data_IF_895716784782
#
_entry.id   IF_895716784782
#
_cell.length_a   1.000
_cell.length_b   1.000
_cell.length_c   1.000
_cell.angle_alpha   90.00
_cell.angle_beta   90.00
_cell.angle_gamma   90.00
#
_symmetry.space_group_name_H-M   'P 1'
#
loop_
_entity.id
_entity.type
_entity.pdbx_description
1 polymer ?
#
# COMPACT_ATOMS: atom_id res chain seq x y z
N UNK A 1 22.94 -31.90 -5.70
CA UNK A 1 22.08 -31.48 -5.75
C UNK A 1 21.20 -30.75 -5.61
N UNK A 2 21.11 -29.62 -6.78
CA UNK A 2 20.38 -28.62 -6.64
C UNK A 2 19.30 -28.67 -6.33
N UNK A 3 18.05 -27.85 -5.01
CA UNK A 3 16.78 -28.00 -5.12
C UNK A 3 16.05 -27.77 -6.32
N UNK A 4 14.63 -28.41 -7.03
CA UNK A 4 14.01 -27.82 -7.96
C UNK A 4 13.33 -26.46 -7.66
N UNK A 5 13.90 -25.84 -8.83
CA UNK A 5 13.02 -23.95 -8.74
C UNK A 5 11.42 -24.66 -9.63
N UNK A 6 10.56 -25.03 -8.47
CA UNK A 6 8.81 -25.25 -8.96
C UNK A 6 8.11 -24.26 -8.62
N UNK A 7 7.91 -23.65 -9.46
CA UNK A 7 6.58 -22.26 -9.42
C UNK A 7 5.54 -23.07 -9.06
N UNK A 8 4.66 -22.55 -8.19
CA UNK A 8 3.15 -22.83 -7.52
C UNK A 8 2.11 -22.86 -8.87
N UNK A 9 1.40 -23.86 -9.09
CA UNK A 9 0.56 -24.44 -9.96
C UNK A 9 -0.44 -22.96 -9.75
N UNK A 10 -0.82 -22.46 -10.82
CA UNK A 10 -1.60 -21.71 -11.32
C UNK A 10 -3.74 -22.36 -10.55
N UNK A 11 -4.27 -21.69 -10.04
CA UNK A 11 -5.23 -21.57 -9.22
C UNK A 11 -6.07 -22.14 -9.85
N UNK A 12 -6.53 -23.45 -9.25
CA UNK A 12 -7.99 -24.14 -9.56
C UNK A 12 -9.73 -23.80 -9.31
N UNK A 13 -9.64 -22.13 -9.39
CA UNK A 13 -11.34 -21.93 -8.93
C UNK A 13 -12.12 -22.44 -10.43
N UNK A 14 -12.76 -22.76 -9.90
CA UNK A 14 -14.18 -23.15 -10.70
C UNK A 14 -14.70 -22.27 -11.46
N UNK A 15 -15.57 -22.32 -12.22
CA UNK A 15 -16.51 -21.36 -12.95
C UNK A 15 -17.63 -20.70 -12.21
N UNK A 16 -18.16 -21.55 -11.48
CA UNK A 16 -18.88 -20.84 -9.96
C UNK A 16 -18.13 -20.17 -8.89
N UNK A 17 -17.13 -20.53 -9.23
CA UNK A 17 -16.43 -19.72 -8.01
C UNK A 17 -15.87 -18.15 -8.81
N UNK A 18 -15.32 -17.97 -9.65
CA UNK A 18 -14.62 -17.01 -10.52
C UNK A 18 -15.97 -16.36 -10.84
N UNK A 19 -17.06 -16.97 -11.01
CA UNK A 19 -18.81 -16.00 -11.48
C UNK A 19 -18.91 -15.07 -9.90
N UNK A 20 -19.54 -15.79 -9.02
CA UNK A 20 -19.31 -15.54 -7.49
C UNK A 20 -18.22 -14.42 -7.11
N UNK A 21 -17.05 -14.40 -7.71
CA UNK A 21 -15.85 -13.44 -7.22
C UNK A 21 -16.37 -12.21 -7.95
N UNK A 22 -16.79 -12.78 -9.39
CA UNK A 22 -16.54 -11.12 -10.30
C UNK A 22 -17.93 -10.44 -9.74
N UNK A 23 -18.81 -11.23 -8.87
CA UNK A 23 -19.78 -9.92 -8.41
C UNK A 23 -19.86 -9.40 -7.32
N UNK A 24 -18.26 -9.22 -7.01
CA UNK A 24 -18.01 -7.99 -5.92
C UNK A 24 -17.96 -7.07 -5.66
N UNK A 25 -18.66 -6.45 -4.46
CA UNK A 25 -19.87 -5.47 -4.74
C UNK A 25 -19.23 -3.94 -4.09
N UNK A 26 -17.60 -3.95 -3.88
CA UNK A 26 -17.13 -2.97 -3.82
C UNK A 26 -16.41 -2.22 -4.81
N UNK A 27 -16.46 -2.31 -5.78
CA UNK A 27 -16.05 -1.47 -7.41
C UNK A 27 -16.91 -0.97 -7.82
N UNK A 28 -17.08 0.51 -8.39
CA UNK A 28 -17.86 1.32 -8.85
C UNK A 28 -17.79 1.25 -10.67
N UNK A 29 -17.95 1.47 -11.36
CA UNK A 29 -17.20 1.75 -12.78
C UNK A 29 -18.05 2.44 -13.35
N UNK A 30 -16.86 3.36 -14.41
CA UNK A 30 -17.12 4.23 -15.32
C UNK A 30 -16.78 3.74 -16.81
N UNK A 31 -18.10 4.11 -17.53
CA UNK A 31 -17.64 3.50 -18.93
C UNK A 31 -17.64 5.12 -19.44
N UNK A 32 -16.70 4.84 -21.03
CA UNK A 32 -16.67 6.34 -21.59
C UNK A 32 -16.86 5.45 -23.03
N UNK A 33 -17.98 5.52 -23.59
CA UNK A 33 -18.29 5.16 -25.01
C UNK A 33 -19.36 6.05 -25.77
N UNK A 34 -19.34 6.29 -26.82
CA UNK A 34 -20.69 7.38 -28.21
C UNK A 34 -21.65 6.13 -27.26
N UNK A 35 -23.28 7.13 -27.40
CA UNK A 35 -24.36 6.99 -27.01
C UNK A 35 -25.23 6.20 -27.98
N UNK A 36 -24.42 5.11 -28.97
CA UNK A 36 -24.69 3.97 -30.11
C UNK A 36 -24.56 2.70 -29.40
N UNK A 37 -24.78 1.85 -30.22
CA UNK A 37 -24.28 -0.07 -30.46
C UNK A 37 -23.46 -0.13 -31.03
N UNK A 38 -22.42 -0.49 -30.57
CA UNK A 38 -21.05 -0.66 -30.96
C UNK A 38 -19.97 -1.62 -30.34
N UNK A 39 -18.53 -1.25 -29.82
CA UNK A 39 -17.81 -1.89 -29.37
C UNK A 39 -17.99 -1.94 -27.94
N UNK A 40 -18.68 -0.99 -27.21
CA UNK A 40 -18.81 -0.64 -25.80
C UNK A 40 -20.17 -1.48 -25.98
N UNK A 41 -20.77 -2.15 -26.23
CA UNK A 41 -21.76 -3.31 -26.30
C UNK A 41 -21.48 -4.21 -25.25
N UNK A 42 -20.66 -4.90 -25.56
CA UNK A 42 -20.32 -5.97 -24.87
C UNK A 42 -19.74 -5.70 -23.36
N UNK A 43 -19.23 -4.99 -23.58
CA UNK A 43 -19.15 -4.04 -22.23
C UNK A 43 -19.89 -3.49 -20.95
N UNK A 44 -21.12 -3.29 -21.83
CA UNK A 44 -22.63 -2.45 -21.07
C UNK A 44 -22.93 -4.18 -20.77
N UNK A 45 -23.04 -4.82 -21.23
CA UNK A 45 -23.80 -6.13 -21.29
C UNK A 45 -23.06 -7.03 -19.94
N UNK A 46 -21.83 -7.00 -19.90
CA UNK A 46 -21.01 -7.54 -18.93
C UNK A 46 -21.32 -6.51 -17.97
N UNK A 47 -21.32 -5.24 -17.36
CA UNK A 47 -21.68 -4.83 -16.11
C UNK A 47 -22.56 -4.95 -15.61
N UNK A 48 -23.85 -5.12 -16.93
CA UNK A 48 -25.26 -5.59 -16.58
C UNK A 48 -25.48 -6.31 -16.20
N UNK A 49 -25.13 -7.74 -16.40
CA UNK A 49 -25.06 -9.06 -16.20
C UNK A 49 -24.53 -9.34 -14.69
N UNK A 50 -23.53 -8.44 -14.61
CA UNK A 50 -22.78 -9.18 -13.51
C UNK A 50 -22.92 -7.85 -12.33
N UNK A 51 -24.19 -7.29 -12.75
CA UNK A 51 -24.78 -6.74 -11.07
C UNK A 51 -24.34 -5.71 -10.38
N UNK A 52 -23.13 -5.37 -11.61
CA UNK A 52 -22.23 -4.19 -10.56
C UNK A 52 -22.46 -2.44 -10.42
N UNK A 53 -22.24 -2.19 -9.48
CA UNK A 53 -22.38 -0.01 -9.98
C UNK A 53 -21.75 0.08 -10.78
N UNK A 54 -22.48 0.92 -11.57
CA UNK A 54 -21.50 1.73 -13.25
C UNK A 54 -22.57 2.57 -13.53
N UNK A 55 -21.83 3.57 -14.05
CA UNK A 55 -22.07 5.18 -14.80
C UNK A 55 -21.23 4.64 -16.27
N UNK A 56 -22.15 5.83 -17.27
CA UNK A 56 -21.86 5.86 -18.55
C UNK A 56 -21.42 7.27 -18.23
N UNK A 57 -20.30 7.84 -18.49
CA UNK A 57 -19.24 8.75 -18.87
C UNK A 57 -19.38 9.60 -20.47
N UNK A 58 -19.98 10.91 -20.35
CA UNK A 58 -20.44 11.71 -22.06
C UNK A 58 -19.05 11.83 -22.25
N UNK A 59 -19.07 11.75 -23.52
CA UNK A 59 -18.03 11.67 -24.76
C UNK A 59 -17.77 12.88 -25.49
N UNK A 60 -16.43 13.71 -25.44
CA UNK A 60 -16.22 14.14 -26.07
C UNK A 60 -14.95 14.02 -26.80
N UNK A 61 -14.76 13.72 -28.10
CA UNK A 61 -14.16 12.36 -28.46
C UNK A 61 -12.89 13.23 -29.35
N UNK A 62 -13.12 14.37 -29.61
CA UNK A 62 -11.98 15.32 -29.85
C UNK A 62 -10.67 15.76 -29.21
N UNK A 63 -11.71 15.60 -28.19
CA UNK A 63 -11.25 16.58 -26.68
C UNK A 63 -10.35 15.42 -26.22
N UNK A 64 -10.93 14.01 -25.82
CA UNK A 64 -11.14 13.33 -24.94
C UNK A 64 -9.64 12.70 -25.45
N UNK A 65 -9.67 11.98 -26.74
CA UNK A 65 -8.93 11.12 -27.60
C UNK A 65 -7.32 10.69 -27.03
N UNK A 66 -6.18 11.72 -26.99
CA UNK A 66 -5.20 11.54 -26.48
C UNK A 66 -5.12 11.94 -25.41
N UNK A 67 -6.12 11.80 -24.62
CA UNK A 67 -6.14 11.38 -22.89
C UNK A 67 -6.54 10.31 -22.45
N UNK A 68 -7.20 9.51 -23.67
CA UNK A 68 -7.39 7.91 -23.27
C UNK A 68 -6.15 7.18 -23.41
N UNK A 69 -6.15 5.98 -22.97
CA UNK A 69 -5.08 5.05 -23.06
C UNK A 69 -5.08 4.55 -24.35
N UNK A 70 -3.73 4.38 -25.49
CA UNK A 70 -4.11 3.80 -26.57
C UNK A 70 -5.01 4.49 -27.74
N UNK A 71 -5.59 5.92 -27.46
CA UNK A 71 -6.58 6.66 -28.21
C UNK A 71 -7.39 5.67 -29.07
N UNK A 72 -8.00 5.28 -28.16
CA UNK A 72 -9.65 3.90 -28.75
C UNK A 72 -10.46 4.19 -27.27
N UNK A 73 -11.68 3.92 -27.84
CA UNK A 73 -12.94 3.96 -26.91
C UNK A 73 -13.38 2.58 -27.52
N UNK A 74 -14.52 1.67 -26.20
CA UNK A 74 -14.58 2.00 -25.42
C UNK A 74 -13.65 2.13 -24.02
N UNK A 75 -13.84 2.84 -22.69
CA UNK A 75 -12.72 2.92 -21.44
C UNK A 75 -13.53 2.63 -20.93
N UNK A 76 -13.43 1.33 -19.67
CA UNK A 76 -13.97 1.45 -18.58
C UNK A 76 -13.16 1.81 -17.52
N UNK A 77 -13.56 2.61 -16.85
CA UNK A 77 -12.64 2.66 -15.14
C UNK A 77 -13.02 2.05 -13.96
N UNK A 78 -12.19 1.78 -13.61
CA UNK A 78 -13.15 0.79 -12.32
C UNK A 78 -12.20 1.91 -11.06
N UNK A 79 -13.09 1.92 -10.19
CA UNK A 79 -12.90 2.45 -8.85
C UNK A 79 -13.44 1.62 -8.05
N UNK A 80 -12.36 0.84 -7.13
CA UNK A 80 -11.92 -0.33 -6.19
C UNK A 80 -12.29 1.05 -5.23
N UNK A 81 -13.23 1.36 -4.15
CA UNK A 81 -12.80 1.94 -2.39
C UNK A 81 -11.50 1.16 -1.32
N UNK A 82 -11.13 -0.07 -1.41
CA UNK A 82 -10.03 -0.31 -0.86
C UNK A 82 -8.87 -0.27 -1.61
N UNK A 83 -8.62 -0.99 -2.61
CA UNK A 83 -7.18 -1.43 -3.85
C UNK A 83 -6.77 0.32 -3.60
N UNK A 84 -7.26 1.31 -4.11
CA UNK A 84 -7.06 2.62 -4.20
C UNK A 84 -6.88 3.51 -2.64
N UNK A 85 -7.26 3.38 -1.59
CA UNK A 85 -6.73 3.74 -0.72
C UNK A 85 -5.59 2.62 0.07
N UNK A 86 -5.36 1.31 -0.38
CA UNK A 86 -4.16 0.48 -0.16
C UNK A 86 -3.11 1.00 -1.20
N UNK A 87 -2.99 1.22 -1.98
CA UNK A 87 -2.60 1.68 -2.92
C UNK A 87 -1.78 3.30 -2.38
N UNK A 88 -2.62 4.16 -2.07
CA UNK A 88 -2.24 5.04 -1.61
C UNK A 88 -1.25 5.03 -0.40
N UNK A 89 -2.13 4.72 0.29
CA UNK A 89 -1.10 4.60 1.88
C UNK A 89 0.64 3.84 1.57
N UNK A 90 0.38 2.36 0.95
CA UNK A 90 1.75 1.95 0.30
C UNK A 90 2.78 3.00 -0.40
N UNK A 91 2.44 3.87 -0.96
CA UNK A 91 3.15 4.93 -1.61
C UNK A 91 3.42 6.03 -1.28
N UNK A 92 2.47 6.09 0.28
CA UNK A 92 2.90 7.28 1.00
C UNK A 92 3.88 6.58 2.10
N UNK A 93 4.05 5.53 1.97
CA UNK A 93 5.01 4.68 3.03
C UNK A 93 6.15 4.57 2.40
N UNK A 94 6.07 4.34 0.66
CA UNK A 94 7.33 4.12 0.20
C UNK A 94 7.73 5.50 -0.06
N UNK A 95 7.57 6.71 -0.87
CA UNK A 95 7.90 7.96 -0.56
C UNK A 95 8.58 8.48 0.99
N UNK A 96 7.95 8.05 1.85
CA UNK A 96 8.59 8.28 2.91
C UNK A 96 10.09 7.58 3.60
N UNK A 97 9.97 6.21 2.88
CA UNK A 97 11.47 5.25 3.21
C UNK A 97 12.40 5.45 1.89
N UNK A 98 11.99 5.98 1.20
CA UNK A 98 12.72 6.45 -0.16
C UNK A 98 13.33 8.22 0.31
N UNK A 99 12.37 9.18 0.83
CA UNK A 99 13.21 10.25 1.74
C UNK A 99 14.19 9.97 2.77
N UNK A 100 13.79 8.98 3.49
CA UNK A 100 14.43 8.80 4.70
C UNK A 100 16.14 7.85 4.08
N UNK A 101 15.92 7.13 3.38
CA UNK A 101 17.19 6.70 1.96
C UNK A 101 17.83 7.85 1.51
N UNK A 102 17.81 8.21 0.95
CA UNK A 102 18.15 9.65 0.29
C UNK A 102 18.90 11.10 1.55
N UNK A 103 17.71 10.74 2.37
CA UNK A 103 18.20 12.57 3.40
C UNK A 103 19.37 12.07 4.25
N UNK A 104 19.08 10.50 5.03
CA UNK A 104 19.46 10.44 6.37
C UNK A 104 20.78 9.41 5.68
N UNK A 105 20.12 8.24 5.25
CA UNK A 105 20.98 6.56 5.03
C UNK A 105 22.20 7.17 3.50
N UNK A 106 21.96 8.52 2.98
CA UNK A 106 22.39 8.53 1.87
C UNK A 106 23.85 9.89 1.96
N UNK A 107 23.26 10.23 3.37
CA UNK A 107 24.23 11.53 3.72
C UNK A 107 25.70 11.00 4.41
N UNK A 108 26.30 11.78 4.34
CA UNK A 108 28.04 11.53 4.56
C UNK A 108 28.01 11.14 6.18
N UNK A 109 28.75 10.15 6.54
CA UNK A 109 28.72 9.53 8.25
C UNK A 109 28.55 10.32 9.10
N UNK A 110 29.17 11.51 9.04
CA UNK A 110 29.43 12.46 9.75
C UNK A 110 28.09 13.62 9.95
N UNK A 111 27.13 13.64 9.06
CA UNK A 111 26.15 14.76 8.68
C UNK A 111 24.81 13.41 8.99
N UNK A 112 24.85 12.16 9.26
CA UNK A 112 24.10 11.09 9.34
C UNK A 112 22.72 11.47 10.95
N UNK A 113 23.39 12.05 11.88
CA UNK A 113 22.61 11.91 13.17
C UNK A 113 21.66 13.61 13.06
N UNK A 114 22.59 14.45 12.64
CA UNK A 114 21.51 15.91 12.17
C UNK A 114 20.67 15.41 10.87
N UNK A 115 21.38 15.16 9.89
CA UNK A 115 20.06 14.46 8.71
C UNK A 115 18.87 13.90 9.65
N UNK A 116 18.84 12.68 10.47
CA UNK A 116 17.90 12.28 11.07
C UNK A 116 17.30 12.47 11.68
N UNK A 117 18.36 13.86 12.57
CA UNK A 117 17.15 14.87 13.81
C UNK A 117 16.07 15.63 12.88
N UNK A 118 16.53 16.16 11.77
CA UNK A 118 15.91 17.10 10.73
C UNK A 118 14.63 16.18 10.32
N UNK A 119 14.85 14.89 9.78
CA UNK A 119 13.97 14.14 8.97
C UNK A 119 12.88 13.78 10.17
N UNK A 120 13.27 13.67 11.47
CA UNK A 120 12.15 13.28 12.17
C UNK A 120 11.03 14.51 12.06
N UNK A 121 11.74 15.75 13.01
CA UNK A 121 11.29 16.38 13.25
C UNK A 121 10.65 17.34 11.63
N UNK A 122 11.13 17.04 10.54
CA UNK A 122 10.48 18.02 9.29
C UNK A 122 8.88 17.03 8.64
N UNK A 123 9.79 15.65 8.66
CA UNK A 123 8.89 14.55 7.42
C UNK A 123 8.37 13.66 8.64
N UNK A 124 8.89 13.12 9.36
CA UNK A 124 8.45 12.16 10.43
C UNK A 124 7.27 12.29 11.01
N UNK A 125 7.73 13.62 11.48
CA UNK A 125 6.38 14.12 12.49
C UNK A 125 5.39 14.56 11.97
N UNK A 126 5.25 14.99 10.77
CA UNK A 126 3.91 15.33 9.76
C UNK A 126 3.31 14.42 9.17
N UNK A 127 4.08 12.79 8.83
CA UNK A 127 3.59 11.76 8.56
C UNK A 127 3.15 11.03 9.67
N UNK A 128 3.68 11.07 10.93
CA UNK A 128 3.08 10.34 12.05
C UNK A 128 1.52 11.20 12.33
N UNK A 129 1.63 12.67 11.89
CA UNK A 129 0.63 13.08 12.47
C UNK A 129 -0.93 13.14 11.80
N UNK A 130 -0.53 13.03 10.72
CA UNK A 130 -1.51 12.43 9.51
C UNK A 130 -2.27 11.47 9.60
N UNK A 131 -1.31 10.30 9.85
CA UNK A 131 -1.83 9.10 10.08
C UNK A 131 -2.61 8.44 10.89
N UNK A 132 -1.96 9.26 11.92
CA UNK A 132 -2.75 8.97 13.66
C UNK A 132 -3.87 9.58 13.57
N UNK A 133 -4.39 10.92 13.00
CA UNK A 133 -5.55 11.38 12.55
C UNK A 133 -6.32 10.47 12.01
N UNK A 134 -6.22 10.16 10.69
CA UNK A 134 -6.36 8.87 9.69
C UNK A 134 -7.09 7.67 10.63
N UNK A 135 -5.96 7.12 11.05
CA UNK A 135 -7.00 6.16 11.98
C UNK A 135 -7.63 5.91 12.92
N UNK A 136 -7.91 7.53 13.41
CA UNK A 136 -8.48 7.71 15.03
C UNK A 136 -9.93 7.70 13.96
N UNK A 137 -9.75 8.58 12.80
CA UNK A 137 -11.37 8.97 12.00
C UNK A 137 -12.01 7.43 11.38
N UNK A 138 -10.98 6.50 11.78
CA UNK A 138 -11.56 5.00 10.91
C UNK A 138 -12.23 4.29 12.06
N UNK A 139 -11.90 4.71 13.04
CA UNK A 139 -12.70 4.05 14.36
C UNK A 139 -11.62 3.22 14.76
N UNK A 140 -10.05 3.91 14.63
CA UNK A 140 -9.00 2.94 15.32
C UNK A 140 -8.94 1.43 15.44
N UNK A 141 -9.61 0.67 14.30
CA UNK A 141 -9.86 -0.55 14.81
C UNK A 141 -8.47 -1.44 14.23
N UNK A 142 -7.22 -0.60 14.32
CA UNK A 142 -5.87 -1.57 13.61
C UNK A 142 -5.75 -2.17 12.59
N UNK A 143 -6.34 -1.22 11.50
CA UNK A 143 -6.82 -1.37 10.20
C UNK A 143 -6.47 -0.07 9.29
N UNK A 144 -5.35 0.25 8.22
CA UNK A 144 -5.76 1.35 7.19
C UNK A 144 -6.63 1.37 6.42
N UNK A 145 -7.38 -0.10 5.89
CA UNK A 145 -8.21 0.12 4.93
C UNK A 145 -9.17 -1.39 5.53
N UNK A 146 -10.55 -0.89 5.71
CA UNK A 146 -11.25 -2.25 5.76
C UNK A 146 -11.16 -2.63 7.78
N UNK A 147 -11.48 -3.94 7.77
CA UNK A 147 -11.41 -4.55 9.07
C UNK A 147 -10.69 -5.68 9.21
N UNK A 148 -9.56 -5.55 7.89
CA UNK A 148 -8.72 -7.37 7.50
C UNK A 148 -6.94 -6.14 7.35
N UNK A 149 -6.25 -7.20 7.68
CA UNK A 149 -4.77 -6.77 7.56
C UNK A 149 -4.47 -6.58 5.85
N UNK A 150 -4.00 -5.44 5.25
CA UNK A 150 -3.90 -5.07 3.96
C UNK A 150 -2.46 -4.99 3.77
N UNK A 151 -1.73 -5.05 2.22
CA UNK A 151 -0.30 -4.18 1.89
C UNK A 151 0.28 -3.10 2.48
N UNK A 152 -1.08 -2.03 2.62
CA UNK A 152 -0.84 -0.78 3.32
C UNK A 152 -0.34 -0.63 5.24
N UNK A 153 -0.69 -1.77 5.25
CA UNK A 153 -0.74 -2.24 6.98
C UNK A 153 0.86 -2.66 7.25
N UNK A 154 1.34 -3.73 6.22
CA UNK A 154 2.37 -4.35 6.03
C UNK A 154 3.49 -3.45 5.50
N UNK A 155 3.19 -2.35 4.85
CA UNK A 155 3.96 -1.11 4.13
C UNK A 155 4.77 -0.58 5.40
N UNK A 156 3.38 -0.20 6.12
CA UNK A 156 3.30 1.14 7.02
C UNK A 156 4.16 0.66 8.39
N UNK A 157 3.96 -0.53 8.72
CA UNK A 157 4.54 -1.55 9.88
C UNK A 157 6.24 -1.60 9.62
N UNK A 158 6.59 -2.63 7.72
CA UNK A 158 7.59 -2.52 7.40
C UNK A 158 8.72 -0.98 7.60
N UNK A 159 7.63 0.33 7.27
CA UNK A 159 8.84 1.45 7.09
C UNK A 159 9.27 1.72 8.46
N UNK A 160 8.26 1.77 9.75
CA UNK A 160 8.28 2.02 10.93
C UNK A 160 9.11 1.43 11.48
N UNK A 161 9.65 -0.40 11.27
CA UNK A 161 10.62 -1.35 11.42
C UNK A 161 11.74 -0.71 11.08
N UNK A 162 12.02 -0.28 9.92
CA UNK A 162 13.01 0.31 8.94
C UNK A 162 13.71 1.54 9.87
N UNK A 163 12.92 2.42 9.54
CA UNK A 163 13.19 3.46 10.46
C UNK A 163 13.46 3.80 11.63
N UNK A 164 13.02 2.86 12.80
CA UNK A 164 13.24 2.07 14.66
C UNK A 164 14.51 1.38 14.23
N UNK A 165 14.89 0.30 13.29
CA UNK A 165 15.89 -0.47 13.04
C UNK A 165 17.40 0.40 13.18
N UNK A 166 17.27 1.66 12.11
CA UNK A 166 17.96 2.79 11.49
C UNK A 166 18.24 3.75 12.41
N UNK A 167 18.17 4.20 13.48
CA UNK A 167 17.91 5.74 14.52
C UNK A 167 19.56 4.99 14.94
N UNK A 168 20.02 6.93 14.61
CA UNK A 168 21.54 6.31 14.86
C UNK A 168 21.06 6.72 16.81
N UNK A 169 22.74 6.50 17.22
CA UNK A 169 22.54 6.52 18.29
C UNK A 169 22.93 8.03 18.62
N UNK A 170 22.37 8.55 19.71
CA UNK A 170 22.76 10.12 20.19
C UNK A 170 21.59 10.90 19.52
N UNK A 171 21.10 10.71 17.99
CA UNK A 171 20.47 11.52 17.64
C UNK A 171 19.23 12.00 18.05
N UNK A 172 18.36 12.86 17.73
CA UNK A 172 17.45 12.83 18.51
C UNK A 172 16.42 11.30 18.42
N UNK A 173 15.07 11.04 19.70
CA UNK A 173 14.26 9.88 19.21
C UNK A 173 13.34 10.02 18.12
N UNK A 174 12.97 8.74 17.85
CA UNK A 174 12.29 8.57 16.54
C UNK A 174 10.79 9.45 17.18
N UNK A 175 9.82 9.91 16.62
CA UNK A 175 8.53 10.77 17.05
C UNK A 175 7.21 9.34 16.61
N UNK A 176 7.86 7.90 17.24
CA UNK A 176 6.71 6.97 16.81
C UNK A 176 7.43 5.80 18.52
N UNK A 177 5.61 5.60 19.07
CA UNK A 177 5.97 4.70 20.28
C UNK A 177 4.09 4.29 20.56
N UNK A 178 4.34 3.36 21.24
CA UNK A 178 3.01 3.58 22.03
C UNK A 178 1.83 4.69 22.70
N UNK A 179 2.82 5.46 23.10
CA UNK A 179 2.64 6.59 23.83
C UNK A 179 2.50 7.73 23.12
N UNK A 180 3.06 7.84 22.14
CA UNK A 180 3.59 9.04 21.09
C UNK A 180 2.40 9.10 19.72
N UNK A 181 1.82 7.47 19.12
CA UNK A 181 1.47 7.42 18.08
C UNK A 181 0.23 5.90 18.29
N UNK A 182 -0.47 5.91 19.23
CA UNK A 182 -1.03 4.22 20.14
C UNK A 182 -2.35 4.48 18.60
N UNK A 183 -2.48 4.75 17.75
CA UNK A 183 -3.42 4.07 16.68
C UNK A 183 -2.35 3.26 15.43
N UNK A 184 -1.16 4.19 14.98
CA UNK A 184 -0.60 3.73 14.12
C UNK A 184 0.39 2.12 15.38
N UNK A 185 0.55 2.16 16.50
CA UNK A 185 1.36 1.17 17.06
C UNK A 185 0.01 -0.11 17.27
N UNK A 186 -1.03 0.25 17.28
CA UNK A 186 -2.21 -0.59 17.16
C UNK A 186 -2.14 -1.56 15.84
N UNK A 187 -1.69 -0.77 14.71
CA UNK A 187 -2.07 -1.39 13.12
C UNK A 187 -0.79 -2.18 13.47
N UNK A 188 0.72 -1.88 14.02
CA UNK A 188 1.56 -2.65 14.08
C UNK A 188 1.72 -4.00 15.27
N UNK A 189 0.59 -3.67 16.26
CA UNK A 189 0.43 -4.88 17.19
C UNK A 189 -0.72 -5.57 16.27
N UNK A 190 -1.71 -5.58 15.92
CA UNK A 190 -2.49 -6.09 14.57
C UNK A 190 -1.62 -7.27 13.95
N UNK A 191 -0.90 -6.53 13.04
CA UNK A 191 0.05 -6.92 11.86
C UNK A 191 1.09 -8.15 12.64
N UNK A 192 1.62 -7.60 13.96
CA UNK A 192 2.46 -8.37 14.55
C UNK A 192 1.91 -9.35 15.36
N UNK A 193 0.32 -9.87 15.92
CA UNK A 193 -0.50 -10.50 16.16
C UNK A 193 -0.32 -11.66 15.43
N UNK A 194 -0.69 -11.23 13.82
CA UNK A 194 -0.58 -12.42 12.58
C UNK A 194 0.82 -13.62 12.72
N UNK A 195 0.08 -14.93 13.18
CA UNK A 195 0.67 -15.89 13.48
C UNK A 195 2.06 -16.07 12.53
N UNK A 196 2.04 -15.71 11.37
CA UNK A 196 2.87 -16.71 10.44
C UNK A 196 4.33 -15.40 10.24
N UNK A 197 3.34 -13.84 10.23
CA UNK A 197 4.42 -12.76 10.48
C UNK A 197 4.94 -12.88 11.57
N UNK A 198 4.76 -13.20 13.13
CA UNK A 198 5.03 -13.78 14.20
C UNK A 198 6.55 -14.26 13.94
N UNK A 199 5.95 -15.56 13.14
CA UNK A 199 7.02 -16.69 13.05
C UNK A 199 7.65 -16.27 12.28
N UNK A 200 7.61 -15.84 11.45
CA UNK A 200 9.03 -14.68 10.12
C UNK A 200 9.48 -14.00 11.02
N UNK A 201 9.50 -13.06 11.45
CA UNK A 201 10.39 -12.29 12.40
C UNK A 201 11.01 -12.76 13.25
N UNK A 202 10.47 -13.85 14.15
CA UNK A 202 11.47 -14.83 14.88
C UNK A 202 12.50 -15.78 14.14
N UNK A 203 12.24 -15.75 12.76
CA UNK A 203 13.33 -16.60 12.07
C UNK A 203 14.29 -16.37 11.94
N UNK A 204 15.47 -16.99 11.94
CA UNK A 204 17.13 -16.80 11.71
C UNK A 204 17.15 -15.86 10.53
N UNK A 205 16.64 -16.23 9.37
CA UNK A 205 16.87 -15.38 8.26
C UNK A 205 16.51 -13.77 8.38
N UNK A 206 15.26 -13.35 9.39
CA UNK A 206 14.89 -12.09 9.57
C UNK A 206 16.07 -11.53 10.22
N UNK A 207 16.15 -12.48 11.53
CA UNK A 207 17.60 -11.81 12.55
C UNK A 207 19.00 -11.34 11.25
N UNK A 208 19.30 -12.22 10.50
CA UNK A 208 20.28 -12.28 9.72
C UNK A 208 20.44 -10.99 8.64
N UNK A 209 19.10 -10.63 8.52
CA UNK A 209 18.81 -9.80 7.62
C UNK A 209 18.99 -8.09 8.07
N UNK A 210 18.51 -8.14 9.44
CA UNK A 210 18.29 -6.97 10.35
C UNK A 210 20.00 -6.60 11.09
N UNK A 211 20.51 -7.48 11.21
CA UNK A 211 21.72 -7.42 11.63
C UNK A 211 22.88 -7.34 10.49
N UNK A 212 22.61 -7.38 8.99
CA UNK A 212 23.41 -7.30 7.61
C UNK A 212 23.17 -5.80 7.38
N UNK A 213 21.92 -5.62 7.58
CA UNK A 213 20.98 -3.88 7.31
C UNK A 213 22.37 -2.94 8.44
N UNK A 214 22.04 -3.41 9.49
CA UNK A 214 23.21 -2.48 10.86
C UNK A 214 24.28 -2.20 10.24
N UNK A 215 24.98 -3.40 9.82
CA UNK A 215 26.73 -3.52 9.47
C UNK A 215 26.11 -2.34 8.32
N UNK A 216 25.80 -2.76 7.52
CA UNK A 216 26.23 -2.00 6.10
C UNK A 216 25.91 -0.81 6.39
N UNK A 217 25.02 0.06 7.07
CA UNK A 217 24.63 1.38 7.34
C UNK A 217 25.07 2.37 8.60
N UNK A 218 25.75 1.60 9.20
CA UNK A 218 26.53 1.68 10.08
C UNK A 218 25.82 2.93 11.34
N UNK A 219 24.34 2.80 11.64
CA UNK A 219 23.75 3.34 12.75
C UNK A 219 24.31 3.67 14.28
#
# INVERSE_FOLDING_TARGET
>A
MSPTNVLPTVTRASSEVLAEAAKGTDSTFQLLYFPLHGRGELVRNLLAYSGAQWEELAIDWPVQKSKTPFQVVPVVYEHTASENLVNQYYHNAEGLIQAFALRVVGAAPEARIDEASRFYIEVLSKFVAIHEERLKQSGDNGHYVGNTTTLADLKIVQTLDRILLLSPKGGAPVPVSKELTPALWKVKETVEGNASYAAWKKSQRSLDLNANTKARFQF
#
